data_IF_245023716225
#
_entry.id   IF_245023716225
#
_cell.length_a   1.000
_cell.length_b   1.000
_cell.length_c   1.000
_cell.angle_alpha   90.00
_cell.angle_beta   90.00
_cell.angle_gamma   90.00
#
_symmetry.space_group_name_H-M   'P 1'
#
loop_
_entity.id
_entity.type
_entity.pdbx_description
1 polymer ?
#
# COMPACT_ATOMS: atom_id res chain seq x y z
N UNK A 1 8.32 35.67 -25.51
CA UNK A 1 6.94 35.82 -26.32
C UNK A 1 6.45 36.68 -25.53
N UNK A 2 5.57 38.25 -26.19
CA UNK A 2 5.00 38.83 -25.07
C UNK A 2 3.64 38.73 -25.84
N UNK A 3 2.76 38.42 -24.51
CA UNK A 3 1.30 38.61 -24.84
C UNK A 3 0.89 39.59 -25.17
N UNK A 4 -0.33 39.76 -26.13
CA UNK A 4 -1.35 40.93 -26.62
C UNK A 4 -2.28 41.39 -25.73
N UNK A 5 -2.09 42.72 -25.23
CA UNK A 5 -2.75 43.45 -23.85
C UNK A 5 -3.83 43.92 -24.66
N UNK A 6 -5.29 44.16 -24.64
CA UNK A 6 -6.15 44.64 -25.28
C UNK A 6 -6.63 46.03 -23.85
N UNK A 7 -7.27 47.24 -24.43
CA UNK A 7 -7.87 47.77 -23.46
C UNK A 7 -9.20 47.85 -24.03
N UNK A 8 -10.20 48.37 -23.29
CA UNK A 8 -11.84 48.51 -24.22
C UNK A 8 -12.05 49.63 -23.88
N UNK A 9 -11.48 50.51 -25.07
CA UNK A 9 -11.89 51.95 -25.37
C UNK A 9 -12.96 52.79 -24.26
N UNK A 10 -14.20 52.42 -24.08
CA UNK A 10 -15.74 52.03 -23.38
C UNK A 10 -15.84 52.04 -22.05
N UNK A 11 -14.98 51.21 -21.49
CA UNK A 11 -15.19 50.32 -20.50
C UNK A 11 -13.71 50.03 -19.66
N UNK A 12 -12.25 50.77 -19.97
CA UNK A 12 -11.29 50.87 -19.62
C UNK A 12 -10.90 49.36 -18.58
N UNK A 13 -11.25 48.28 -19.31
CA UNK A 13 -11.21 46.72 -18.86
C UNK A 13 -9.95 46.44 -19.86
N UNK A 14 -9.05 45.38 -19.05
CA UNK A 14 -8.00 44.83 -19.42
C UNK A 14 -8.28 43.62 -20.12
N UNK A 15 -8.04 42.98 -21.38
CA UNK A 15 -8.43 41.98 -22.13
C UNK A 15 -6.81 41.71 -22.18
N UNK A 16 -7.08 40.23 -21.91
CA UNK A 16 -5.68 39.13 -22.13
C UNK A 16 -6.57 38.26 -22.77
N UNK A 17 -6.22 37.86 -24.21
CA UNK A 17 -7.22 36.63 -24.77
C UNK A 17 -6.27 35.45 -24.42
N UNK A 18 -4.79 35.43 -24.39
CA UNK A 18 -4.12 34.39 -24.33
C UNK A 18 -4.43 34.02 -22.93
N UNK A 19 -4.10 34.32 -22.01
CA UNK A 19 -4.58 34.61 -20.38
C UNK A 19 -5.81 33.75 -20.34
N UNK A 20 -6.80 34.36 -20.69
CA UNK A 20 -7.97 34.08 -20.69
C UNK A 20 -8.37 32.77 -21.29
N UNK A 21 -7.69 32.17 -22.75
CA UNK A 21 -8.00 31.03 -23.04
C UNK A 21 -7.35 30.17 -22.59
N UNK A 22 -5.99 30.64 -22.08
CA UNK A 22 -5.40 29.11 -21.67
C UNK A 22 -5.55 29.25 -20.04
N UNK A 23 -6.55 30.25 -19.35
CA UNK A 23 -7.35 30.22 -17.98
C UNK A 23 -5.91 30.69 -16.97
N UNK A 24 -5.05 31.16 -17.61
CA UNK A 24 -4.21 31.52 -16.57
C UNK A 24 -4.23 33.00 -16.34
N UNK A 25 -3.96 32.76 -14.66
CA UNK A 25 -4.43 34.58 -14.03
C UNK A 25 -2.81 35.00 -13.47
N UNK A 26 -2.67 36.38 -13.14
CA UNK A 26 -1.11 36.33 -12.42
C UNK A 26 -1.12 35.53 -11.52
N UNK A 27 0.15 35.11 -11.15
CA UNK A 27 0.45 34.01 -10.30
C UNK A 27 0.11 32.58 -9.87
N UNK A 28 -0.90 32.39 -11.39
CA UNK A 28 -1.53 31.36 -11.42
C UNK A 28 -0.64 30.06 -12.00
N UNK A 29 -0.89 28.88 -11.86
CA UNK A 29 -0.23 27.85 -12.57
C UNK A 29 -1.41 27.32 -13.58
N UNK A 30 -1.05 27.00 -14.47
CA UNK A 30 -1.48 26.55 -15.35
C UNK A 30 -1.55 24.99 -15.28
N UNK A 31 -3.36 24.62 -15.75
CA UNK A 31 -3.81 22.98 -15.73
C UNK A 31 -2.50 22.01 -15.72
N UNK A 32 -1.75 22.48 -16.95
CA UNK A 32 -0.77 21.62 -17.68
C UNK A 32 0.59 21.17 -17.01
N UNK A 33 0.38 22.62 -16.30
CA UNK A 33 1.90 22.69 -15.62
C UNK A 33 1.68 22.27 -14.03
N UNK A 34 0.51 22.32 -13.52
CA UNK A 34 -0.26 21.64 -12.32
C UNK A 34 -0.11 20.03 -12.59
N UNK A 35 -0.43 19.26 -13.89
CA UNK A 35 -0.21 18.22 -13.94
C UNK A 35 1.25 17.61 -13.78
N UNK A 36 1.99 18.90 -14.50
CA UNK A 36 3.70 18.13 -14.80
C UNK A 36 4.38 18.24 -13.38
N UNK A 37 3.81 19.50 -13.06
CA UNK A 37 4.17 19.15 -11.27
C UNK A 37 3.64 18.05 -10.10
N UNK A 38 2.43 17.76 -10.28
CA UNK A 38 1.75 16.83 -9.67
C UNK A 38 2.55 15.42 -10.41
N UNK A 39 3.00 15.05 -11.07
CA UNK A 39 3.37 13.87 -11.66
C UNK A 39 5.07 13.65 -10.98
N UNK A 40 5.21 14.81 -11.23
CA UNK A 40 6.74 14.52 -10.33
C UNK A 40 7.01 14.93 -8.91
N UNK A 41 5.79 15.27 -8.42
CA UNK A 41 5.92 15.14 -6.85
C UNK A 41 4.78 13.96 -6.27
N UNK A 42 4.66 13.19 -7.36
CA UNK A 42 4.18 11.59 -6.74
C UNK A 42 5.61 10.98 -6.57
N UNK A 43 6.08 11.14 -7.57
CA UNK A 43 7.43 10.35 -7.87
C UNK A 43 9.04 10.61 -7.44
N UNK A 44 9.06 12.09 -7.25
CA UNK A 44 10.53 12.51 -6.31
C UNK A 44 10.56 13.34 -5.46
N UNK A 45 11.74 13.74 -4.36
CA UNK A 45 11.11 14.92 -3.30
C UNK A 45 11.32 16.15 -4.15
N UNK A 46 10.76 16.73 -3.60
CA UNK A 46 9.96 18.07 -4.01
C UNK A 46 11.31 18.87 -4.08
N UNK A 47 12.36 19.06 -3.23
CA UNK A 47 13.74 19.63 -3.98
C UNK A 47 14.25 18.88 -5.28
N UNK A 48 13.64 17.94 -5.89
CA UNK A 48 14.18 17.55 -7.10
C UNK A 48 13.12 18.23 -8.36
N UNK A 49 12.21 18.77 -8.28
CA UNK A 49 11.43 18.50 -8.83
C UNK A 49 11.54 20.17 -9.77
N UNK A 50 12.22 21.45 -9.23
CA UNK A 50 13.34 22.63 -10.04
C UNK A 50 13.86 21.93 -10.73
N UNK A 51 14.63 21.41 -11.23
CA UNK A 51 15.86 20.82 -11.55
C UNK A 51 14.98 20.16 -12.88
N UNK A 52 13.69 19.15 -12.76
CA UNK A 52 13.46 18.31 -13.42
C UNK A 52 12.42 19.14 -14.25
N UNK A 53 11.63 20.47 -14.17
CA UNK A 53 11.23 21.45 -14.51
C UNK A 53 11.70 22.45 -15.91
N UNK A 54 12.69 22.45 -15.04
CA UNK A 54 13.75 23.07 -16.05
C UNK A 54 14.13 22.49 -17.15
N UNK A 55 14.73 21.12 -16.73
CA UNK A 55 15.12 20.17 -17.88
C UNK A 55 14.09 20.07 -18.85
N UNK A 56 12.68 19.62 -18.28
CA UNK A 56 11.82 19.36 -19.52
C UNK A 56 10.95 20.53 -20.20
N UNK A 57 10.80 21.25 -19.19
CA UNK A 57 9.85 22.61 -19.73
C UNK A 57 10.63 24.03 -19.82
N UNK A 58 12.06 24.10 -19.26
CA UNK A 58 12.83 25.09 -19.55
C UNK A 58 12.35 26.07 -18.45
N UNK A 59 11.43 25.79 -17.42
CA UNK A 59 10.87 26.65 -16.17
C UNK A 59 11.61 26.28 -14.87
N UNK A 60 11.10 27.67 -14.27
CA UNK A 60 11.60 27.21 -12.85
C UNK A 60 10.57 27.39 -11.62
N UNK A 61 10.29 26.53 -11.10
CA UNK A 61 9.03 26.38 -9.82
C UNK A 61 9.40 26.46 -8.58
N UNK A 62 8.97 27.46 -7.78
CA UNK A 62 9.77 27.22 -6.12
C UNK A 62 9.15 25.63 -5.94
N UNK A 63 9.95 24.97 -4.95
CA UNK A 63 9.56 24.28 -4.62
C UNK A 63 8.44 23.91 -3.22
N UNK A 64 7.95 25.39 -2.52
CA UNK A 64 6.65 25.49 -2.08
C UNK A 64 5.88 25.30 -2.84
N UNK A 65 6.06 25.98 -3.95
CA UNK A 65 4.46 25.70 -5.06
C UNK A 65 4.63 24.26 -5.41
N UNK A 66 5.73 23.37 -5.86
CA UNK A 66 5.16 22.48 -6.37
C UNK A 66 4.58 21.18 -5.11
N UNK A 67 5.13 21.62 -3.49
CA UNK A 67 4.70 20.94 -2.82
C UNK A 67 2.98 20.86 -2.70
N UNK A 68 2.78 22.43 -2.72
CA UNK A 68 1.25 22.92 -2.66
C UNK A 68 0.75 22.32 -3.59
N UNK A 69 0.80 22.49 -4.59
CA UNK A 69 0.12 22.28 -5.85
C UNK A 69 -0.09 20.78 -5.32
N UNK A 70 0.84 19.57 -5.57
CA UNK A 70 0.72 18.27 -5.76
C UNK A 70 -0.15 17.96 -4.15
N UNK A 71 0.09 18.74 -3.06
CA UNK A 71 -0.66 18.41 -1.58
C UNK A 71 -2.50 18.28 -2.13
N UNK A 72 -2.41 20.00 -2.95
CA UNK A 72 -3.70 20.43 -3.23
C UNK A 72 -4.46 19.16 -3.81
N UNK A 73 -3.94 18.75 -5.10
CA UNK A 73 -4.35 18.04 -6.02
C UNK A 73 -4.43 16.27 -5.00
N UNK A 74 -3.65 15.78 -4.23
CA UNK A 74 -3.42 14.48 -3.17
C UNK A 74 -5.18 14.96 -2.59
N UNK A 75 -5.16 16.32 -2.04
CA UNK A 75 -6.04 16.12 -1.06
C UNK A 75 -7.29 16.65 -1.98
N UNK A 76 -7.78 16.65 -2.81
CA UNK A 76 -8.95 16.46 -3.99
C UNK A 76 -9.37 15.14 -4.56
N UNK A 77 -8.08 13.92 -4.63
CA UNK A 77 -8.42 12.97 -4.72
C UNK A 77 -8.81 12.28 -3.26
N UNK A 78 -8.26 12.74 -2.56
CA UNK A 78 -8.83 12.33 -1.32
C UNK A 78 -10.34 12.43 -0.50
N UNK A 79 -10.55 13.83 -0.70
CA UNK A 79 -11.98 13.86 -1.09
C UNK A 79 -12.71 13.83 -1.44
N UNK A 80 -12.59 13.03 -2.87
CA UNK A 80 -13.46 12.86 -3.89
C UNK A 80 -13.81 11.36 -3.95
N UNK A 81 -12.30 10.01 -3.32
CA UNK A 81 -13.17 9.32 -2.94
C UNK A 81 -14.48 8.93 -2.16
N UNK A 82 -15.47 8.21 -3.01
CA UNK A 82 -16.40 7.52 -2.27
C UNK A 82 -16.28 6.17 -2.42
N UNK A 83 -16.43 6.01 -1.12
CA UNK A 83 -16.17 4.55 -0.68
C UNK A 83 -17.57 3.46 -0.90
N UNK A 84 -17.20 2.83 -1.87
CA UNK A 84 -18.44 2.22 -1.67
C UNK A 84 -18.53 0.90 -0.20
N UNK A 85 -18.88 0.39 0.13
CA UNK A 85 -19.19 -0.01 1.41
C UNK A 85 -20.23 -1.18 1.87
N UNK A 86 -20.89 -1.61 0.65
CA UNK A 86 -21.92 -2.77 0.33
C UNK A 86 -21.88 -3.60 -0.57
N UNK A 87 -21.32 -4.90 -0.38
CA UNK A 87 -21.98 -5.71 -1.91
C UNK A 87 -22.82 -5.85 -2.40
N UNK A 88 -23.02 -5.10 -3.91
CA UNK A 88 -23.93 -5.21 -4.52
C UNK A 88 -24.41 -6.54 -4.74
N UNK A 89 -26.18 -6.22 -4.64
CA UNK A 89 -26.84 -7.76 -5.02
C UNK A 89 -27.27 -8.51 -6.38
N UNK A 90 -25.73 -9.00 -6.71
CA UNK A 90 -25.84 -9.36 -8.39
C UNK A 90 -24.93 -10.20 -8.44
N UNK A 91 -24.86 -11.05 -9.41
CA UNK A 91 -23.62 -12.49 -9.87
C UNK A 91 -22.41 -10.88 -10.07
N UNK A 92 -21.65 -11.56 -9.72
CA UNK A 92 -19.69 -10.86 -9.67
C UNK A 92 -18.94 -12.09 -10.25
N UNK A 93 -17.49 -11.65 -10.40
CA UNK A 93 -16.27 -12.44 -11.18
C UNK A 93 -16.23 -13.76 -10.24
N UNK A 94 -16.27 -14.83 -10.19
CA UNK A 94 -16.06 -16.09 -9.89
C UNK A 94 -15.04 -15.84 -8.73
N UNK A 95 -13.92 -15.58 -8.86
CA UNK A 95 -13.03 -15.48 -8.00
C UNK A 95 -12.18 -14.42 -7.50
N UNK A 96 -11.62 -13.57 -6.63
CA UNK A 96 -10.76 -12.17 -6.46
C UNK A 96 -9.68 -13.23 -5.25
N UNK A 97 -8.61 -12.03 -5.56
CA UNK A 97 -7.16 -12.56 -4.73
C UNK A 97 -7.13 -11.54 -3.68
N UNK A 98 -7.19 -11.63 -2.76
CA UNK A 98 -7.37 -10.04 -1.56
C UNK A 98 -5.97 -10.19 -0.82
N UNK A 99 -5.25 -9.04 -0.77
CA UNK A 99 -4.12 -8.90 -0.05
C UNK A 99 -3.85 -7.97 1.12
N UNK A 100 -3.49 -7.95 2.09
CA UNK A 100 -3.71 -6.91 3.43
C UNK A 100 -1.80 -6.88 3.65
N UNK A 101 -1.57 -5.67 3.18
CA UNK A 101 -0.56 -5.74 4.56
C UNK A 101 -0.29 -4.01 5.70
N UNK A 102 0.72 -4.00 6.33
CA UNK A 102 0.96 -2.71 7.05
C UNK A 102 2.24 -2.48 6.63
N UNK A 103 2.92 -0.74 6.47
CA UNK A 103 4.26 -0.49 6.44
C UNK A 103 4.60 0.68 7.43
N UNK A 104 5.64 0.88 8.14
CA UNK A 104 5.92 2.30 9.16
C UNK A 104 6.42 3.12 8.34
N UNK A 105 5.98 4.46 7.66
CA UNK A 105 6.31 5.47 6.94
C UNK A 105 6.36 6.75 7.74
N UNK A 106 7.88 7.07 7.50
CA UNK A 106 8.33 8.08 8.89
C UNK A 106 7.34 9.43 8.15
N UNK A 107 6.63 9.64 9.63
CA UNK A 107 6.52 11.57 9.33
C UNK A 107 6.32 12.35 10.15
N UNK A 108 6.92 13.73 9.89
CA UNK A 108 7.98 14.43 10.50
C UNK A 108 6.72 15.41 10.95
N UNK A 109 6.73 15.70 12.40
CA UNK A 109 5.14 16.77 12.86
C UNK A 109 6.40 18.32 13.39
N UNK A 110 5.81 19.21 13.05
CA UNK A 110 6.26 20.08 13.81
C UNK A 110 4.99 20.84 14.66
N UNK A 111 5.90 21.70 15.69
CA UNK A 111 4.72 22.32 16.90
C UNK A 111 3.62 23.16 15.95
N UNK A 112 2.44 22.74 16.33
CA UNK A 112 1.23 23.69 15.54
C UNK A 112 1.36 25.35 15.96
N UNK A 113 1.19 26.29 14.87
CA UNK A 113 1.03 27.83 15.83
C UNK A 113 0.13 27.62 16.66
N UNK A 114 0.80 28.09 17.52
CA UNK A 114 -0.26 28.83 18.53
C UNK A 114 -0.39 30.25 18.32
N UNK A 115 -1.54 30.84 18.59
CA UNK A 115 -1.88 32.47 18.85
C UNK A 115 -0.80 33.37 19.23
N UNK A 116 0.09 32.69 19.85
CA UNK A 116 0.79 33.41 20.55
C UNK A 116 1.95 34.07 19.99
N UNK A 117 2.05 35.42 20.26
CA UNK A 117 2.72 36.54 19.82
C UNK A 117 4.51 36.18 19.62
N UNK A 118 4.91 34.99 20.15
CA UNK A 118 6.29 33.71 19.57
C UNK A 118 6.08 33.48 18.22
N UNK A 119 6.57 34.18 17.53
CA UNK A 119 6.89 33.58 16.10
C UNK A 119 8.47 32.08 16.34
N UNK A 120 7.81 31.15 16.71
CA UNK A 120 8.93 30.25 16.64
C UNK A 120 9.04 29.65 15.07
N UNK A 121 10.24 29.61 14.89
CA UNK A 121 10.94 28.58 13.78
C UNK A 121 10.19 27.14 13.66
N UNK A 122 9.39 26.69 13.19
CA UNK A 122 8.81 25.81 13.15
C UNK A 122 10.08 24.33 12.64
N UNK A 123 10.45 25.05 11.69
CA UNK A 123 11.47 24.22 10.92
C UNK A 123 12.47 23.34 12.47
N UNK A 124 12.80 24.29 13.45
CA UNK A 124 13.53 24.09 14.47
C UNK A 124 12.41 23.06 15.46
N UNK A 125 11.60 22.61 15.16
CA UNK A 125 10.68 22.34 16.17
C UNK A 125 10.52 20.55 15.74
N UNK A 126 11.10 20.28 14.86
CA UNK A 126 11.00 18.91 13.45
C UNK A 126 11.03 17.47 15.00
N UNK A 127 9.83 16.60 15.04
CA UNK A 127 10.08 15.56 15.30
C UNK A 127 9.74 14.13 14.84
N UNK A 128 10.75 13.44 14.38
CA UNK A 128 9.99 12.07 13.80
C UNK A 128 9.12 11.16 14.34
N UNK A 129 8.24 10.64 13.53
CA UNK A 129 7.18 9.90 14.25
C UNK A 129 6.79 8.56 12.80
N UNK A 130 6.15 7.75 13.73
CA UNK A 130 6.19 6.63 12.32
C UNK A 130 4.63 6.35 12.37
N UNK A 131 3.80 6.34 11.38
CA UNK A 131 2.40 6.13 10.85
C UNK A 131 3.02 4.47 10.27
N UNK A 132 1.84 3.58 10.74
CA UNK A 132 1.25 3.13 9.73
C UNK A 132 0.58 3.10 8.64
N UNK A 133 0.81 2.76 7.39
CA UNK A 133 0.25 3.10 6.31
C UNK A 133 -0.18 1.51 5.77
N UNK A 134 -1.58 1.24 5.69
CA UNK A 134 -2.23 -0.24 5.50
C UNK A 134 -2.34 -0.39 4.13
N UNK A 135 -2.38 -1.02 2.89
CA UNK A 135 -2.82 -1.31 1.51
C UNK A 135 -2.93 -2.17 1.45
N UNK A 136 -4.34 -2.35 0.57
CA UNK A 136 -5.14 -3.86 0.18
C UNK A 136 -4.81 -3.58 -0.61
N UNK A 137 -4.47 -5.29 -2.00
CA UNK A 137 -4.66 -5.44 -3.65
C UNK A 137 -5.66 -5.82 -3.35
N UNK A 138 -6.73 -5.67 -4.58
CA UNK A 138 -7.43 -7.07 -5.25
C UNK A 138 -7.10 -7.14 -6.65
N UNK A 139 -7.02 -8.52 -7.19
CA UNK A 139 -6.84 -8.87 -7.83
C UNK A 139 -7.60 -10.03 -8.84
N UNK A 140 -8.55 -9.64 -9.86
CA UNK A 140 -9.18 -10.45 -10.23
C UNK A 140 -7.97 -11.65 -11.42
N UNK A 141 -8.19 -12.71 -10.74
CA UNK A 141 -6.95 -13.62 -11.66
C UNK A 141 -7.20 -14.25 -12.95
N UNK A 142 -8.06 -13.77 -13.45
CA UNK A 142 -8.41 -14.13 -14.90
C UNK A 142 -7.72 -13.06 -15.65
N UNK A 143 -8.62 -11.91 -15.47
CA UNK A 143 -8.00 -10.67 -16.03
C UNK A 143 -6.35 -10.19 -16.01
N UNK A 144 -5.80 -10.70 -14.82
CA UNK A 144 -4.76 -9.86 -14.20
C UNK A 144 -4.77 -8.70 -13.86
N UNK A 145 -6.07 -7.95 -13.71
CA UNK A 145 -6.34 -6.90 -13.53
C UNK A 145 -6.35 -6.63 -11.89
N UNK A 146 -5.58 -5.64 -11.60
CA UNK A 146 -4.96 -5.51 -9.71
C UNK A 146 -5.63 -4.31 -9.81
N UNK A 147 -6.25 -3.97 -8.51
CA UNK A 147 -6.62 -2.61 -8.15
C UNK A 147 -5.97 -2.45 -6.54
N UNK A 148 -5.61 -1.40 -6.60
CA UNK A 148 -4.78 -0.72 -5.14
C UNK A 148 -5.67 0.19 -4.55
N UNK A 149 -5.58 -0.05 -3.26
CA UNK A 149 -6.19 0.83 -2.28
C UNK A 149 -5.55 0.73 -1.10
N UNK A 150 -5.74 2.43 -0.36
CA UNK A 150 -4.67 1.90 1.01
C UNK A 150 -5.15 3.59 1.72
N UNK A 151 -5.17 3.53 2.86
CA UNK A 151 -5.33 4.57 4.30
C UNK A 151 -3.71 4.58 5.31
N UNK A 152 -3.66 5.74 5.83
CA UNK A 152 -2.81 5.80 6.85
C UNK A 152 -3.68 6.17 8.17
N UNK A 153 -5.20 5.53 7.92
CA UNK A 153 -6.14 5.52 8.66
C UNK A 153 -6.00 4.37 9.51
N UNK A 154 -7.07 4.17 10.27
CA UNK A 154 -7.78 3.03 11.29
C UNK A 154 -7.37 1.51 10.20
N UNK A 155 -7.17 0.42 11.39
CA UNK A 155 -7.78 -0.78 10.93
C UNK A 155 -8.92 -0.44 10.60
N UNK A 156 -10.51 -0.36 10.98
CA UNK A 156 -11.73 -0.55 10.21
C UNK A 156 -11.39 0.60 8.71
N UNK A 157 -10.98 1.30 8.38
CA UNK A 157 -10.64 2.22 7.20
C UNK A 157 -10.10 1.56 6.40
N UNK A 158 -9.02 0.44 6.71
CA UNK A 158 -8.51 0.22 5.81
C UNK A 158 -9.45 -1.73 5.37
N UNK A 159 -9.96 -1.73 6.44
CA UNK A 159 -10.91 -2.82 5.84
C UNK A 159 -12.27 -2.06 4.90
N UNK A 160 -12.79 -1.00 4.83
CA UNK A 160 -13.34 -0.03 3.92
C UNK A 160 -12.75 -0.39 2.87
N UNK A 161 -11.55 0.08 2.78
CA UNK A 161 -10.65 0.36 1.82
C UNK A 161 -10.45 -0.73 0.72
N UNK A 162 -10.53 -2.15 1.52
CA UNK A 162 -10.55 -3.85 1.13
C UNK A 162 -11.78 -4.03 0.37
N UNK A 163 -13.09 -3.59 0.83
CA UNK A 163 -14.35 -3.58 0.63
C UNK A 163 -14.87 -3.00 -0.79
N UNK A 164 -14.56 -1.37 -0.69
CA UNK A 164 -14.23 -0.58 -1.92
C UNK A 164 -13.46 -1.20 -3.05
N UNK A 165 -12.38 -1.91 -2.47
CA UNK A 165 -11.16 -2.37 -3.67
C UNK A 165 -11.81 -3.96 -4.19
N UNK A 166 -12.42 -4.44 -3.34
CA UNK A 166 -13.45 -5.68 -4.08
C UNK A 166 -14.39 -5.52 -4.68
N UNK A 167 -15.20 -4.49 -4.55
CA UNK A 167 -16.52 -3.79 -5.42
C UNK A 167 -15.94 -3.25 -6.77
N UNK A 168 -14.75 -2.47 -6.74
CA UNK A 168 -14.13 -2.07 -8.01
C UNK A 168 -13.49 -3.33 -8.77
N UNK A 169 -13.58 -4.59 -8.14
CA UNK A 169 -13.16 -5.67 -9.04
C UNK A 169 -14.28 -6.63 -9.15
N UNK A 170 -15.27 -6.27 -8.69
CA UNK A 170 -16.62 -6.59 -9.39
C UNK A 170 -17.42 -8.32 -8.54
N UNK A 171 -16.94 -7.88 -6.93
CA UNK A 171 -17.16 -8.65 -6.28
C UNK A 171 -18.86 -9.08 -6.10
N UNK A 172 -19.63 -9.88 -5.78
CA UNK A 172 -20.94 -9.96 -6.19
C UNK A 172 -21.41 -11.33 -4.92
N UNK A 173 -22.59 -11.56 -5.25
CA UNK A 173 -22.86 -13.11 -4.57
C UNK A 173 -22.46 -14.40 -4.39
N UNK A 174 -22.41 -14.62 -5.61
CA UNK A 174 -21.10 -15.63 -5.74
C UNK A 174 -19.74 -15.70 -6.07
N UNK A 175 -19.22 -14.14 -5.57
CA UNK A 175 -17.47 -14.52 -5.79
C UNK A 175 -17.16 -15.23 -4.55
N UNK A 176 -15.68 -15.71 -4.91
CA UNK A 176 -15.04 -16.64 -3.89
C UNK A 176 -14.10 -15.03 -3.51
N UNK A 177 -13.38 -15.22 -2.32
CA UNK A 177 -12.16 -14.38 -1.96
C UNK A 177 -11.56 -15.06 -1.23
N UNK A 178 -9.83 -15.60 -2.24
CA UNK A 178 -8.93 -16.10 -1.63
C UNK A 178 -8.15 -14.81 -1.17
N UNK A 179 -7.97 -14.36 -0.05
CA UNK A 179 -6.85 -13.99 0.61
C UNK A 179 -5.87 -14.49 1.34
N UNK A 180 -4.45 -13.78 0.94
CA UNK A 180 -3.71 -14.11 1.73
C UNK A 180 -2.52 -12.60 2.54
N UNK A 181 -2.30 -13.14 3.11
CA UNK A 181 -1.31 -11.79 4.52
C UNK A 181 -0.37 -12.65 5.17
N UNK A 182 0.13 -12.06 6.11
CA UNK A 182 0.81 -12.21 7.46
C UNK A 182 0.35 -13.15 8.59
N UNK A 183 -0.90 -12.81 8.36
CA UNK A 183 -1.35 -13.59 9.81
C UNK A 183 -1.30 -13.17 10.63
N UNK A 184 -1.12 -11.46 10.68
CA UNK A 184 -1.63 -10.50 11.63
C UNK A 184 -3.75 -10.73 12.28
N UNK A 185 -3.99 -10.81 13.06
CA UNK A 185 -5.15 -10.99 13.68
C UNK A 185 -6.30 -9.84 12.94
N UNK A 186 -5.44 -8.69 12.90
CA UNK A 186 -6.64 -7.32 12.38
C UNK A 186 -6.63 -7.73 10.95
N UNK A 187 -5.97 -8.40 10.24
CA UNK A 187 -5.78 -8.77 8.44
C UNK A 187 -6.79 -10.01 8.64
N UNK A 188 -6.99 -10.96 9.36
CA UNK A 188 -8.04 -11.84 9.12
C UNK A 188 -9.17 -11.58 9.63
N UNK A 189 -9.44 -10.90 10.56
CA UNK A 189 -10.47 -10.21 11.05
C UNK A 189 -11.20 -9.43 10.25
N UNK A 190 -10.75 -8.59 9.96
CA UNK A 190 -11.16 -7.52 8.42
C UNK A 190 -11.40 -8.49 7.34
N UNK A 191 -11.02 -9.60 6.79
CA UNK A 191 -11.05 -10.74 5.44
C UNK A 191 -12.42 -11.26 5.82
N UNK A 192 -12.49 -11.97 7.12
CA UNK A 192 -13.63 -12.52 7.76
C UNK A 192 -14.76 -11.99 8.05
N UNK A 193 -14.39 -10.88 8.87
CA UNK A 193 -15.48 -9.84 8.87
C UNK A 193 -16.33 -9.50 7.52
N UNK A 194 -15.78 -8.70 6.52
CA UNK A 194 -16.09 -8.63 5.23
C UNK A 194 -16.72 -9.41 4.35
N UNK A 195 -16.32 -10.63 4.35
CA UNK A 195 -16.86 -11.41 3.21
C UNK A 195 -17.13 -13.03 4.05
N UNK A 196 -16.94 -13.26 5.29
CA UNK A 196 -17.79 -14.37 6.09
C UNK A 196 -17.49 -15.79 5.30
N UNK A 197 -18.71 -16.65 4.65
CA UNK A 197 -18.12 -17.93 4.31
C UNK A 197 -17.49 -18.00 2.81
N UNK A 198 -17.80 -16.70 2.13
CA UNK A 198 -17.10 -16.41 0.51
C UNK A 198 -15.67 -16.65 0.79
N UNK A 199 -14.70 -16.27 2.05
CA UNK A 199 -13.78 -16.02 2.22
C UNK A 199 -12.92 -17.38 2.49
N UNK A 200 -11.57 -17.13 1.71
CA UNK A 200 -10.54 -18.38 2.57
C UNK A 200 -9.47 -17.34 2.81
N UNK A 201 -8.04 -17.85 3.52
CA UNK A 201 -7.32 -17.18 3.82
C UNK A 201 -6.49 -18.14 3.98
N UNK A 202 -4.90 -17.59 3.60
CA UNK A 202 -3.64 -18.26 3.38
C UNK A 202 -2.58 -17.19 4.30
N UNK A 203 -1.69 -17.89 4.49
CA UNK A 203 -0.34 -17.39 5.03
C UNK A 203 0.07 -17.16 3.68
N UNK A 204 1.03 -15.81 3.78
CA UNK A 204 1.64 -15.29 2.84
C UNK A 204 3.21 -16.20 2.43
N UNK A 205 3.23 -17.01 1.67
CA UNK A 205 4.13 -17.86 1.66
C UNK A 205 5.89 -17.05 1.73
N UNK A 206 5.98 -16.21 1.50
CA UNK A 206 6.76 -15.05 1.43
C UNK A 206 6.84 -14.82 3.04
N UNK A 207 6.04 -14.25 3.74
CA UNK A 207 6.19 -13.90 5.31
C UNK A 207 6.15 -15.65 6.34
N UNK A 208 5.66 -16.53 5.95
CA UNK A 208 6.17 -17.82 6.29
C UNK A 208 7.79 -18.50 6.06
N UNK A 209 8.53 -18.28 4.84
CA UNK A 209 9.78 -18.35 4.59
C UNK A 209 10.58 -17.34 5.62
N UNK A 210 10.46 -16.16 5.63
CA UNK A 210 10.88 -15.67 6.59
C UNK A 210 11.45 -16.22 8.02
N UNK A 211 10.15 -16.88 8.63
CA UNK A 211 10.35 -17.37 10.07
C UNK A 211 11.18 -18.94 9.52
N UNK A 212 11.04 -19.66 8.25
CA UNK A 212 11.80 -20.87 8.10
C UNK A 212 13.19 -20.45 8.08
N UNK A 213 13.16 -19.34 7.71
CA UNK A 213 15.05 -19.38 6.86
C UNK A 213 15.40 -18.76 8.57
N UNK A 214 14.82 -18.00 9.25
CA UNK A 214 15.51 -17.42 10.66
C UNK A 214 15.79 -18.88 11.51
N UNK A 215 15.03 -19.99 11.06
CA UNK A 215 14.85 -20.82 11.95
C UNK A 215 15.53 -22.04 11.23
N UNK A 216 16.58 -22.16 10.40
CA UNK A 216 17.41 -23.01 9.12
C UNK A 216 18.41 -23.24 10.40
N UNK A 217 19.04 -24.44 10.70
CA UNK A 217 20.36 -24.84 10.98
C UNK A 217 21.71 -23.88 10.21
N UNK A 218 22.41 -23.73 11.41
CA UNK A 218 23.49 -23.04 11.45
C UNK A 218 24.17 -23.78 10.60
N UNK A 219 24.75 -24.35 9.60
CA UNK A 219 25.29 -24.76 9.12
C UNK A 219 26.37 -23.90 8.06
N UNK A 220 26.79 -24.55 6.78
CA UNK A 220 27.17 -24.25 5.59
C UNK A 220 25.66 -23.51 4.47
N UNK A 221 26.69 -23.02 3.94
CA UNK A 221 25.11 -22.54 3.27
C UNK A 221 24.85 -23.11 2.50
N UNK A 222 25.62 -24.13 1.77
CA UNK A 222 24.56 -25.13 0.72
C UNK A 222 23.65 -26.11 1.55
N UNK A 223 24.57 -26.23 2.75
CA UNK A 223 23.57 -27.28 3.50
C UNK A 223 22.52 -26.54 3.87
N UNK A 224 22.30 -25.33 4.16
CA UNK A 224 21.43 -24.47 4.83
C UNK A 224 20.14 -24.25 3.65
N UNK A 225 20.50 -24.16 2.54
CA UNK A 225 19.82 -23.58 1.07
C UNK A 225 19.06 -24.83 0.83
N UNK A 226 19.68 -26.25 0.93
CA UNK A 226 19.21 -27.63 0.56
C UNK A 226 18.38 -27.86 1.53
N UNK A 227 18.53 -27.78 3.08
CA UNK A 227 17.51 -27.60 4.16
C UNK A 227 16.16 -26.78 4.03
N UNK A 228 16.25 -25.44 3.51
CA UNK A 228 15.09 -24.63 3.14
C UNK A 228 14.37 -24.73 1.95
N UNK A 229 14.91 -25.45 0.64
CA UNK A 229 14.38 -26.16 -0.53
C UNK A 229 13.62 -27.10 -0.12
N UNK A 230 13.90 -27.77 0.88
CA UNK A 230 12.94 -28.88 1.66
C UNK A 230 12.09 -28.70 2.18
N UNK A 231 12.12 -28.09 3.02
CA UNK A 231 10.85 -27.21 3.78
C UNK A 231 9.74 -26.29 3.30
N UNK A 232 10.28 -26.08 2.24
CA UNK A 232 9.70 -24.90 0.99
C UNK A 232 8.95 -25.80 0.47
N UNK A 233 9.47 -27.27 -0.23
CA UNK A 233 8.70 -27.75 -1.17
C UNK A 233 7.87 -28.78 0.13
N UNK A 234 7.90 -29.22 1.08
CA UNK A 234 7.09 -30.23 2.23
C UNK A 234 5.64 -28.92 2.46
N UNK A 235 5.90 -27.63 2.51
CA UNK A 235 5.11 -26.95 3.08
C UNK A 235 4.07 -26.60 2.05
N UNK A 236 4.87 -26.22 0.53
CA UNK A 236 3.68 -26.32 -0.91
C UNK A 236 2.67 -27.72 -1.16
N UNK A 237 3.42 -28.77 -0.40
CA UNK A 237 2.61 -30.01 -0.99
C UNK A 237 1.60 -30.55 1.27
N UNK A 238 1.76 -29.44 1.72
CA UNK A 238 0.41 -29.38 2.45
C UNK A 238 1.53 -30.09 3.82
N UNK A 239 2.73 -30.50 3.81
CA UNK A 239 3.36 -31.62 4.71
C UNK A 239 3.73 -30.18 5.88
N UNK A 240 2.60 -29.89 6.66
CA UNK A 240 3.29 -28.83 7.65
C UNK A 240 3.37 -29.60 8.87
N UNK A 241 3.07 -30.53 9.49
CA UNK A 241 3.30 -31.40 10.47
C UNK A 241 5.18 -32.14 10.41
N UNK A 242 5.41 -32.51 8.98
CA UNK A 242 6.95 -32.92 8.43
C UNK A 242 7.77 -31.41 9.10
N UNK A 243 7.41 -30.11 8.39
CA UNK A 243 8.20 -29.33 9.05
C UNK A 243 8.08 -28.65 10.48
N UNK A 244 7.10 -28.74 10.94
CA UNK A 244 6.81 -29.39 12.73
C UNK A 244 7.99 -29.85 13.03
N UNK A 245 8.11 -30.91 12.45
CA UNK A 245 8.65 -31.90 13.00
C UNK A 245 10.01 -32.27 12.81
N UNK A 246 10.12 -31.56 11.97
CA UNK A 246 11.77 -30.65 11.40
C UNK A 246 12.54 -29.48 12.13
N UNK A 247 12.04 -29.07 13.10
CA UNK A 247 12.17 -27.91 13.76
C UNK A 247 11.97 -28.26 15.40
N UNK A 248 11.01 -29.13 15.34
CA UNK A 248 10.85 -29.74 16.70
C UNK A 248 12.22 -30.57 17.79
N UNK A 249 13.32 -31.02 16.61
CA UNK A 249 14.32 -31.69 16.80
C UNK A 249 15.83 -30.36 17.67
N UNK A 250 15.28 -29.58 17.32
CA UNK A 250 16.09 -28.03 17.62
C UNK A 250 15.73 -27.47 18.40
N UNK A 251 14.27 -27.33 19.01
CA UNK A 251 14.18 -26.73 19.74
C UNK A 251 14.93 -25.77 20.94
N UNK A 252 14.98 -24.55 20.82
CA UNK A 252 15.48 -23.72 22.11
C UNK A 252 14.46 -23.98 23.24
N UNK A 253 15.35 -23.94 24.43
CA UNK A 253 15.15 -23.58 25.75
C UNK A 253 14.16 -22.30 25.77
N UNK A 254 12.75 -22.70 26.80
CA UNK A 254 11.94 -21.76 26.93
C UNK A 254 12.28 -20.69 28.06
N UNK A 255 13.69 -20.78 28.45
CA UNK A 255 14.10 -19.37 29.06
C UNK A 255 14.40 -18.39 28.11
N UNK A 256 14.97 -18.56 27.08
CA UNK A 256 15.88 -17.95 25.92
C UNK A 256 14.46 -17.52 25.66
N UNK A 257 14.97 -15.43 25.05
CA UNK A 257 13.78 -14.59 24.74
C UNK A 257 13.92 -15.26 23.26
N UNK A 258 12.82 -14.82 22.83
CA UNK A 258 12.03 -14.83 20.96
C UNK A 258 13.45 -14.65 19.75
N UNK A 259 13.64 -13.27 20.46
CA UNK A 259 15.23 -12.73 19.52
C UNK A 259 16.36 -13.81 19.30
N UNK A 260 16.38 -14.64 20.43
CA UNK A 260 17.71 -15.92 20.32
C UNK A 260 16.69 -17.05 20.31
N UNK A 261 15.49 -17.39 20.24
CA UNK A 261 15.18 -18.63 20.04
C UNK A 261 13.99 -18.61 18.74
N UNK A 262 14.54 -18.46 17.47
CA UNK A 262 14.15 -18.47 15.96
C UNK A 262 13.04 -19.99 15.70
N UNK A 263 14.09 -21.28 16.01
CA UNK A 263 13.22 -22.47 16.06
C UNK A 263 11.47 -22.15 16.68
N UNK A 264 11.61 -21.99 18.41
CA UNK A 264 10.43 -21.59 18.75
C UNK A 264 9.71 -21.13 18.50
N UNK A 265 10.15 -19.52 17.77
CA UNK A 265 9.38 -18.88 17.30
C UNK A 265 8.54 -18.98 16.07
N UNK A 266 9.19 -19.68 15.05
CA UNK A 266 8.96 -20.00 13.57
C UNK A 266 7.99 -21.22 14.43
N UNK A 267 7.87 -22.18 14.90
CA UNK A 267 6.98 -23.51 15.37
C UNK A 267 5.83 -23.22 15.88
N UNK A 268 5.77 -21.49 16.90
CA UNK A 268 4.52 -20.73 17.25
C UNK A 268 3.69 -20.27 16.21
N UNK A 269 4.66 -19.73 15.51
CA UNK A 269 3.91 -19.24 14.15
C UNK A 269 3.10 -19.68 13.24
N UNK A 270 3.72 -20.83 12.88
CA UNK A 270 3.07 -22.00 12.31
C UNK A 270 1.70 -22.76 12.81
N UNK A 271 1.93 -22.79 14.03
CA UNK A 271 1.04 -23.90 14.91
C UNK A 271 -0.42 -23.12 14.81
N UNK A 272 -0.26 -21.53 15.61
CA UNK A 272 -1.14 -20.85 15.37
C UNK A 272 -1.85 -20.62 14.44
N UNK A 273 -1.32 -21.22 13.20
CA UNK A 273 -2.20 -20.81 11.75
C UNK A 273 -2.44 -22.12 10.60
N UNK A 274 -2.11 -23.08 11.40
CA UNK A 274 -2.79 -24.39 10.90
C UNK A 274 -3.68 -24.59 9.71
N UNK A 275 -4.82 -24.29 9.96
CA UNK A 275 -5.75 -23.68 9.13
C UNK A 275 -5.77 -22.68 8.02
N UNK A 276 -4.34 -21.91 7.81
CA UNK A 276 -4.27 -21.13 6.68
C UNK A 276 -2.66 -21.81 5.98
N UNK A 277 -2.80 -22.95 5.94
CA UNK A 277 -1.79 -23.37 5.82
C UNK A 277 -2.22 -24.32 4.23
N UNK A 278 -2.99 -24.32 3.26
CA UNK A 278 -3.51 -24.71 2.28
C UNK A 278 -2.97 -24.39 1.38
N UNK A 279 -1.18 -24.41 1.11
CA UNK A 279 -0.49 -24.22 0.19
C UNK A 279 -0.97 -24.74 -1.43
N UNK A 280 -0.98 -26.34 -1.36
CA UNK A 280 -1.13 -27.06 -2.05
C UNK A 280 -2.11 -26.57 -2.94
N UNK A 281 -3.59 -27.03 -2.17
CA UNK A 281 -4.63 -26.28 -2.64
C UNK A 281 -4.80 -24.95 -3.51
N UNK A 282 -4.20 -23.66 -2.61
CA UNK A 282 -4.05 -22.86 -3.20
C UNK A 282 -3.14 -22.52 -4.49
N UNK A 283 -2.11 -23.72 -5.18
CA UNK A 283 -1.58 -24.09 -6.17
C UNK A 283 -2.15 -24.30 -7.02
N UNK A 284 -3.11 -25.65 -6.82
CA UNK A 284 -3.90 -26.26 -7.70
C UNK A 284 -4.78 -25.21 -7.93
N UNK A 285 -5.37 -24.16 -7.83
CA UNK A 285 -6.73 -23.32 -8.27
C UNK A 285 -5.66 -21.52 -9.00
N UNK A 286 -4.58 -21.77 -9.24
CA UNK A 286 -4.07 -21.07 -10.49
C UNK A 286 -4.16 -21.29 -11.33
N UNK A 287 -5.17 -20.74 -12.83
CA UNK A 287 -4.78 -21.08 -13.83
C UNK A 287 -3.88 -21.59 -14.38
N UNK A 288 -3.28 -23.00 -14.48
CA UNK A 288 -2.01 -23.18 -15.63
C UNK A 288 -2.27 -22.61 -16.78
N UNK A 289 -1.93 -20.66 -17.13
CA UNK A 289 -1.70 -20.74 -18.39
C UNK A 289 -1.11 -21.43 -19.20
N UNK A 290 -2.12 -21.75 -20.37
CA UNK A 290 -1.26 -22.82 -21.26
C UNK A 290 -0.92 -22.36 -22.20
#
# INVERSE_FOLDING_TARGET
MIEQIFIGVKTGKVFRPFSSSAQIHCRGYSLPLQRAITDFGADVPFGKIPEKLQEHYGITVPISSAQTITQKHAHAVKVSQKLEEKIPDRDGVEQIIAEMDGTMIPIVKTTPSTDDDKIIDRRKTRSCCWKEARLSLVEIPKEKKTIIVGTVGTVDEAGKQLLHGAIRAGIGDNTKVHAIGDGASWIVNQVMGLFGERASYLIDFYHLCEYVASAAPRTNEQQQKNWLKKQKQALKKNQVLKVLNNLSNRMEAEHLADKFAPVRVCSRYIKNRLEYMNYKGAIGCIPVSQ
#
